data_IF_800974850912
#
_entry.id   IF_800974850912
#
_cell.length_a   1.000
_cell.length_b   1.000
_cell.length_c   1.000
_cell.angle_alpha   90.00
_cell.angle_beta   90.00
_cell.angle_gamma   90.00
#
_symmetry.space_group_name_H-M   'P 1'
#
loop_
_entity.id
_entity.type
_entity.pdbx_description
1 polymer ?
#
# COMPACT_ATOMS: atom_id res chain seq x y z
N UNK A 1 -18.90 5.56 10.70
CA UNK A 1 -19.19 5.59 9.76
C UNK A 1 -17.17 6.21 9.65
N UNK A 2 -16.09 5.10 9.00
CA UNK A 2 -15.04 5.46 8.46
C UNK A 2 -14.94 6.37 7.36
N UNK A 3 -14.44 7.62 7.61
CA UNK A 3 -14.33 8.68 6.90
C UNK A 3 -13.48 8.46 5.09
N UNK A 4 -13.10 9.38 4.07
CA UNK A 4 -12.61 8.85 2.94
C UNK A 4 -11.09 8.99 3.70
N UNK A 5 -10.00 9.43 4.64
CA UNK A 5 -9.16 9.61 5.02
C UNK A 5 -9.05 8.63 5.93
N UNK A 6 -9.34 7.09 6.01
CA UNK A 6 -9.16 6.13 7.13
C UNK A 6 -8.16 5.50 7.12
N UNK A 7 -6.97 6.04 7.74
CA UNK A 7 -5.54 5.46 7.65
C UNK A 7 -5.97 3.54 8.61
N UNK A 8 -5.32 2.93 8.06
CA UNK A 8 -5.45 1.73 9.04
C UNK A 8 -4.06 0.84 8.52
N UNK A 9 -3.30 1.86 8.12
CA UNK A 9 -1.92 1.34 8.38
C UNK A 9 -1.31 2.65 9.28
N UNK A 10 0.09 1.73 9.65
CA UNK A 10 0.97 2.48 10.74
C UNK A 10 1.42 3.94 10.57
N UNK A 11 1.11 4.72 11.12
CA UNK A 11 1.80 6.11 10.72
C UNK A 11 3.27 6.06 11.21
N UNK A 12 4.18 6.59 10.14
CA UNK A 12 5.59 6.79 10.47
C UNK A 12 5.69 7.76 11.39
N UNK A 13 6.70 8.06 12.16
CA UNK A 13 7.63 8.72 12.80
C UNK A 13 6.68 8.45 14.13
N UNK A 14 5.73 7.79 14.91
CA UNK A 14 5.11 7.53 15.92
C UNK A 14 6.03 5.93 16.72
N UNK A 15 5.66 5.78 17.89
CA UNK A 15 6.80 4.87 18.74
C UNK A 15 7.13 3.32 17.80
N UNK A 16 6.15 3.31 16.88
CA UNK A 16 6.27 1.49 16.26
C UNK A 16 6.72 2.11 14.72
N UNK A 17 8.25 1.55 14.47
CA UNK A 17 8.62 1.77 12.88
C UNK A 17 7.86 0.74 12.13
N UNK A 18 7.72 1.21 10.92
CA UNK A 18 7.00 1.05 10.19
C UNK A 18 7.58 -0.38 9.05
N UNK A 19 7.20 -1.96 9.53
CA UNK A 19 7.43 -3.01 9.35
C UNK A 19 7.17 -3.68 7.98
N UNK A 20 7.78 -4.37 7.18
CA UNK A 20 7.22 -5.18 6.09
C UNK A 20 6.09 -6.06 6.64
N UNK A 21 6.28 -6.26 7.99
CA UNK A 21 5.50 -7.33 8.74
C UNK A 21 3.58 -6.48 8.41
N UNK A 22 3.93 -4.77 8.41
CA UNK A 22 2.80 -4.32 9.11
C UNK A 22 2.18 -4.12 7.20
N UNK A 23 2.85 -4.30 6.52
CA UNK A 23 2.62 -4.48 4.81
C UNK A 23 1.75 -5.86 4.57
N UNK A 24 2.26 -6.42 5.48
CA UNK A 24 1.75 -8.63 5.09
C UNK A 24 0.19 -8.42 5.85
N UNK A 25 0.01 -7.75 7.16
CA UNK A 25 -1.10 -7.66 8.27
C UNK A 25 -1.83 -7.18 7.27
N UNK A 26 -1.54 -5.68 6.70
CA UNK A 26 -2.65 -4.87 5.87
C UNK A 26 -3.16 -5.63 4.82
N UNK A 27 -2.32 -6.06 4.00
CA UNK A 27 -2.60 -6.87 2.92
C UNK A 27 -3.80 -8.52 2.85
N UNK A 28 -3.42 -9.27 4.24
CA UNK A 28 -4.08 -9.71 4.77
C UNK A 28 -5.27 -9.63 5.22
N UNK A 29 -5.62 -8.70 6.29
CA UNK A 29 -6.76 -7.91 6.25
C UNK A 29 -7.39 -7.54 5.76
N UNK A 30 -7.14 -7.01 4.26
CA UNK A 30 -7.75 -6.01 3.36
C UNK A 30 -7.61 -6.87 2.37
N UNK A 31 -7.98 -8.35 2.17
CA UNK A 31 -7.86 -9.40 1.22
C UNK A 31 -9.00 -9.83 0.07
N UNK A 32 -10.07 -9.24 1.03
CA UNK A 32 -11.33 -9.03 0.33
C UNK A 32 -11.90 -8.03 -0.44
N UNK A 33 -11.12 -7.43 -0.34
CA UNK A 33 -11.66 -5.95 -0.90
C UNK A 33 -10.26 -5.94 -2.47
N UNK A 34 -10.57 -4.88 -3.51
CA UNK A 34 -10.22 -4.95 -4.60
C UNK A 34 -8.43 -4.62 -4.51
N UNK A 35 -7.68 -4.78 -5.34
CA UNK A 35 -6.31 -4.78 -4.71
C UNK A 35 -6.19 -2.73 -4.56
N UNK A 36 -6.43 -2.38 -5.36
CA UNK A 36 -6.49 -0.80 -5.56
C UNK A 36 -7.25 -0.58 -4.39
N UNK A 37 -7.94 -0.41 -3.26
CA UNK A 37 -8.47 -0.62 -2.22
C UNK A 37 -7.89 -0.80 -1.27
N UNK A 38 -6.52 -2.37 -1.26
CA UNK A 38 -6.16 -2.42 -0.22
C UNK A 38 -4.74 -1.30 -0.07
N UNK A 39 -4.32 -0.58 -1.20
CA UNK A 39 -3.05 0.57 -1.51
C UNK A 39 -3.57 1.63 -1.49
N UNK A 40 -4.84 2.36 -0.90
CA UNK A 40 -5.28 3.49 -1.36
C UNK A 40 -5.49 4.08 0.39
N UNK A 41 -3.79 3.55 0.95
CA UNK A 41 -3.81 4.11 2.03
C UNK A 41 -2.20 4.61 1.84
N UNK A 42 -2.14 6.49 2.52
CA UNK A 42 -1.29 7.31 2.10
C UNK A 42 -0.12 6.88 2.82
N UNK A 43 0.02 6.40 4.06
CA UNK A 43 1.36 5.78 4.90
C UNK A 43 1.74 4.03 3.98
N UNK A 44 0.78 3.57 3.42
CA UNK A 44 0.98 2.39 2.56
C UNK A 44 2.34 2.90 1.66
N UNK A 45 1.29 3.66 0.74
CA UNK A 45 2.00 4.32 -0.66
C UNK A 45 3.42 4.76 0.01
N UNK A 46 3.80 5.69 1.22
CA UNK A 46 4.85 6.00 1.46
C UNK A 46 6.13 5.44 1.75
N UNK A 47 5.24 3.94 2.12
CA UNK A 47 5.63 2.91 2.82
C UNK A 47 6.37 2.02 1.26
N UNK A 48 5.73 2.00 0.26
CA UNK A 48 6.56 1.24 -0.96
C UNK A 48 7.89 2.33 -1.79
N UNK A 49 7.10 3.73 -1.85
CA UNK A 49 8.19 4.58 -2.26
C UNK A 49 9.37 3.99 -1.84
N UNK A 50 9.83 4.00 -0.63
CA UNK A 50 11.16 3.25 0.04
C UNK A 50 12.31 2.40 -0.96
N UNK A 51 11.09 1.74 -1.59
CA UNK A 51 11.66 1.07 -2.45
C UNK A 51 11.14 0.40 -3.93
N UNK A 52 10.43 1.16 -4.22
CA UNK A 52 9.88 1.46 -5.72
C UNK A 52 10.27 2.42 -6.31
N UNK A 53 10.61 2.74 -7.43
CA UNK A 53 11.10 3.72 -7.90
C UNK A 53 9.94 5.26 -7.85
N UNK A 54 10.34 6.31 -7.00
CA UNK A 54 9.66 7.58 -6.88
C UNK A 54 9.22 8.32 -8.09
N UNK A 55 9.91 8.22 -9.08
CA UNK A 55 9.50 8.87 -10.50
C UNK A 55 9.03 8.08 -11.55
N UNK A 56 8.73 6.62 -11.10
CA UNK A 56 8.63 6.19 -12.04
C UNK A 56 7.12 5.26 -11.63
N UNK A 57 6.98 4.06 -10.53
CA UNK A 57 6.25 3.21 -9.96
C UNK A 57 4.90 4.13 -9.07
N UNK A 58 5.58 5.26 -8.34
CA UNK A 58 4.67 5.88 -7.24
C UNK A 58 3.58 6.64 -8.11
N UNK A 59 4.01 7.41 -9.10
CA UNK A 59 3.29 7.70 -9.72
C UNK A 59 1.89 7.24 -10.57
N UNK A 60 2.54 6.03 -11.10
CA UNK A 60 1.59 5.03 -11.58
C UNK A 60 0.58 4.30 -10.58
N UNK A 61 1.19 3.96 -9.54
CA UNK A 61 0.45 3.33 -8.29
C UNK A 61 -0.77 4.61 -7.97
N UNK A 62 -0.16 5.69 -7.46
CA UNK A 62 -1.04 6.85 -7.26
C UNK A 62 -2.19 7.45 -8.21
N UNK A 63 -1.85 7.04 -9.23
CA UNK A 63 -2.85 7.07 -10.74
C UNK A 63 -4.31 6.51 -10.33
N UNK A 64 -3.21 5.08 -10.41
CA UNK A 64 -4.24 3.92 -9.98
C UNK A 64 -5.47 3.92 -8.66
N UNK A 65 -4.65 4.52 -7.41
CA UNK A 65 -5.36 5.11 -6.38
C UNK A 65 -6.40 6.62 -6.77
N UNK A 66 -5.80 7.21 -7.78
CA UNK A 66 -6.52 8.54 -7.51
C UNK A 66 -8.03 8.22 -8.59
N UNK A 67 -7.72 7.65 -9.90
CA UNK A 67 -8.79 7.16 -10.87
C UNK A 67 -9.79 5.74 -10.25
N UNK A 68 -9.39 5.04 -9.07
CA UNK A 68 -9.69 4.36 -8.80
C UNK A 68 -10.09 2.95 -10.13
N UNK A 69 -8.71 2.83 -10.50
CA UNK A 69 -8.84 1.75 -11.49
C UNK A 69 -7.70 0.37 -11.38
N UNK A 70 -8.05 -0.56 -11.70
CA UNK A 70 -7.17 -1.47 -11.88
C UNK A 70 -5.54 -1.54 -11.44
N UNK A 71 -5.03 -2.20 -10.55
CA UNK A 71 -3.74 -1.95 -10.58
C UNK A 71 -2.90 -3.04 -11.47
N UNK A 72 -2.02 -2.74 -12.06
CA UNK A 72 -1.30 -3.58 -12.81
C UNK A 72 -0.83 -4.81 -12.13
N UNK A 73 -0.79 -5.69 -12.53
CA UNK A 73 -0.67 -7.09 -12.26
C UNK A 73 1.21 -7.47 -11.68
N UNK A 74 1.89 -6.57 -12.57
CA UNK A 74 3.10 -6.61 -11.77
C UNK A 74 3.57 -6.09 -10.33
N UNK A 75 2.77 -4.66 -9.86
CA UNK A 75 2.74 -3.84 -9.32
C UNK A 75 2.35 -5.23 -8.13
N UNK A 76 0.96 -6.02 -8.30
CA UNK A 76 0.04 -6.73 -7.37
C UNK A 76 1.14 -7.89 -6.85
N UNK A 77 1.82 -8.40 -7.97
CA UNK A 77 2.44 -9.53 -7.31
C UNK A 77 3.93 -8.75 -6.79
N UNK A 78 4.83 -7.68 -6.92
CA UNK A 78 6.03 -7.36 -6.38
C UNK A 78 5.56 -6.56 -4.62
N UNK A 79 4.25 -6.13 -4.68
CA UNK A 79 4.13 -5.74 -3.47
C UNK A 79 3.56 -6.91 -2.62
N UNK A 80 2.90 -7.91 -2.81
CA UNK A 80 2.47 -9.20 -2.82
C UNK A 80 4.52 -9.70 -2.09
N UNK A 81 4.77 -9.62 -3.18
CA UNK A 81 5.93 -10.36 -2.62
C UNK A 81 7.08 -9.83 -1.78
N UNK A 82 6.97 -7.89 -1.51
CA UNK A 82 7.45 -7.55 -0.25
C UNK A 82 7.05 -7.86 0.92
N UNK A 83 5.79 -7.85 1.01
CA UNK A 83 4.94 -8.22 2.26
C UNK A 83 5.06 -9.20 2.49
N UNK A 84 5.69 -11.16 2.10
CA UNK A 84 5.59 -12.04 1.98
C UNK A 84 7.45 -12.27 2.64
N UNK A 85 8.42 -11.54 2.56
CA UNK A 85 9.68 -11.56 2.14
C UNK A 85 9.74 -11.15 4.32
N UNK A 86 8.88 -11.18 4.98
CA UNK A 86 8.76 -10.33 6.09
C UNK A 86 8.40 -11.45 7.37
#
# INVERSE_FOLDING_TARGET
>A
MQGPLTSTFPIENRNTQVTMKALKNHLGRTKNLPFVKRISDFHLLLVLARVLDLNADVPALTECVQTQTPVPEGYQILIESMANTA
#
